data_IF_232365146098
#
_entry.id   IF_232365146098
#
_cell.length_a   1.000
_cell.length_b   1.000
_cell.length_c   1.000
_cell.angle_alpha   90.00
_cell.angle_beta   90.00
_cell.angle_gamma   90.00
#
_symmetry.space_group_name_H-M   'P 1'
#
loop_
_entity.id
_entity.type
_entity.pdbx_description
1 polymer ?
#
# COMPACT_ATOMS: atom_id res chain seq x y z
N UNK A 1 3.52 -27.91 8.20
CA UNK A 1 2.01 -27.88 7.18
C UNK A 1 0.92 -28.36 7.47
N UNK A 2 0.23 -26.99 7.92
CA UNK A 2 -1.04 -27.46 8.73
C UNK A 2 -2.40 -27.98 7.80
N UNK A 3 -2.99 -29.06 7.98
CA UNK A 3 -3.71 -30.25 6.93
C UNK A 3 -5.02 -29.58 7.02
N UNK A 4 -5.79 -29.87 6.18
CA UNK A 4 -7.05 -29.41 5.92
C UNK A 4 -8.02 -29.66 6.76
N UNK A 5 -7.72 -31.16 6.99
CA UNK A 5 -8.80 -31.36 8.33
C UNK A 5 -8.20 -31.02 9.90
N UNK A 6 -7.32 -30.50 9.88
CA UNK A 6 -6.76 -29.74 11.30
C UNK A 6 -7.44 -28.13 10.90
N UNK A 7 -7.46 -27.58 9.95
CA UNK A 7 -7.86 -26.19 9.76
C UNK A 7 -9.19 -26.28 9.78
N UNK A 8 -10.05 -27.45 9.44
CA UNK A 8 -11.33 -27.29 9.64
C UNK A 8 -11.63 -27.91 11.12
N UNK A 9 -11.13 -28.61 11.80
CA UNK A 9 -11.53 -28.66 13.31
C UNK A 9 -11.13 -27.23 13.94
N UNK A 10 -10.23 -26.40 13.77
CA UNK A 10 -10.01 -25.21 14.53
C UNK A 10 -10.83 -24.12 13.58
N UNK A 11 -11.03 -23.99 12.54
CA UNK A 11 -12.21 -23.23 12.68
C UNK A 11 -13.47 -23.36 12.97
N UNK A 12 -13.75 -24.72 12.83
CA UNK A 12 -15.33 -25.47 13.85
C UNK A 12 -15.31 -24.87 14.95
N UNK A 13 -14.39 -25.29 15.91
CA UNK A 13 -13.88 -24.56 17.15
C UNK A 13 -14.16 -23.35 17.71
N UNK A 14 -13.26 -22.54 16.62
CA UNK A 14 -13.47 -20.94 16.57
C UNK A 14 -14.99 -20.79 16.89
N UNK A 15 -16.03 -21.11 15.52
CA UNK A 15 -16.88 -20.63 15.65
C UNK A 15 -18.18 -20.91 16.50
N UNK A 16 -18.14 -22.14 17.26
CA UNK A 16 -18.70 -22.25 18.48
C UNK A 16 -18.73 -22.06 19.43
N UNK A 17 -17.20 -21.94 19.74
CA UNK A 17 -16.83 -20.80 21.11
C UNK A 17 -17.35 -19.50 20.86
N UNK A 18 -17.37 -19.08 19.74
CA UNK A 18 -17.95 -17.56 19.04
C UNK A 18 -19.88 -17.27 19.25
N UNK A 19 -20.17 -18.67 19.19
CA UNK A 19 -22.04 -18.82 19.07
C UNK A 19 -22.04 -18.99 20.51
N UNK A 20 -21.62 -19.56 21.26
CA UNK A 20 -21.73 -19.88 22.95
C UNK A 20 -21.52 -18.82 23.61
N UNK A 21 -20.61 -17.81 23.44
CA UNK A 21 -20.44 -16.82 24.41
C UNK A 21 -21.19 -15.90 24.14
N UNK A 22 -21.80 -15.84 23.05
CA UNK A 22 -23.23 -14.43 22.71
C UNK A 22 -24.12 -15.11 23.05
N UNK A 23 -24.48 -15.61 24.22
CA UNK A 23 -26.11 -15.72 24.60
C UNK A 23 -26.43 -15.52 25.94
N UNK A 24 -24.77 -15.24 26.64
CA UNK A 24 -25.20 -14.75 28.22
C UNK A 24 -25.21 -12.85 28.64
N UNK A 25 -24.59 -12.33 27.52
CA UNK A 25 -24.39 -11.17 28.09
C UNK A 25 -25.04 -10.17 26.19
N UNK A 26 -25.54 -9.10 26.44
CA UNK A 26 -24.97 -7.97 25.47
C UNK A 26 -23.52 -7.80 25.15
N UNK A 27 -23.20 -8.37 24.13
CA UNK A 27 -21.88 -8.05 23.55
C UNK A 27 -21.70 -6.79 23.36
N UNK A 28 -21.66 -5.97 24.28
CA UNK A 28 -21.10 -4.47 24.01
C UNK A 28 -19.84 -5.04 23.17
N UNK A 29 -19.99 -4.66 22.02
CA UNK A 29 -18.72 -4.65 21.14
C UNK A 29 -17.85 -3.93 21.39
N UNK A 30 -17.26 -3.89 22.60
CA UNK A 30 -16.19 -3.50 23.15
C UNK A 30 -15.10 -3.41 22.15
N UNK A 31 -14.71 -2.53 21.45
CA UNK A 31 -13.82 -2.19 20.72
C UNK A 31 -12.84 -2.74 21.68
N UNK A 32 -12.12 -4.12 21.39
CA UNK A 32 -11.00 -4.17 21.61
C UNK A 32 -10.51 -3.07 20.59
N UNK A 33 -9.77 -2.17 21.46
CA UNK A 33 -8.83 -1.39 20.86
C UNK A 33 -7.66 -2.42 21.32
N UNK A 34 -7.18 -3.27 20.54
CA UNK A 34 -6.61 -4.08 20.28
C UNK A 34 -5.15 -3.34 19.97
N UNK A 35 -4.47 -2.68 20.64
CA UNK A 35 -3.31 -2.48 20.47
C UNK A 35 -2.42 -3.09 19.60
N UNK A 36 -2.83 -3.70 18.48
CA UNK A 36 -2.68 -4.54 17.20
C UNK A 36 -1.94 -3.51 16.59
N UNK A 37 -0.86 -3.12 17.02
CA UNK A 37 -0.07 -2.16 16.25
C UNK A 37 -0.76 -0.82 15.82
N UNK A 38 0.01 0.06 16.70
CA UNK A 38 0.01 1.17 15.33
C UNK A 38 1.63 0.87 14.54
N UNK A 39 1.17 0.18 13.52
CA UNK A 39 2.25 -0.31 12.33
C UNK A 39 2.81 1.17 12.62
N UNK A 40 3.84 1.50 12.44
CA UNK A 40 4.42 3.28 12.28
C UNK A 40 3.93 3.64 10.88
N UNK A 41 3.31 4.59 10.52
CA UNK A 41 2.87 5.03 9.38
C UNK A 41 4.05 5.00 8.82
N UNK A 42 5.04 4.35 8.59
CA UNK A 42 6.66 5.28 8.18
C UNK A 42 5.78 4.87 6.74
N UNK A 43 5.98 5.70 5.97
CA UNK A 43 5.41 6.45 4.68
C UNK A 43 6.10 5.65 3.73
N UNK A 44 5.92 4.48 3.11
CA UNK A 44 6.43 3.74 2.30
C UNK A 44 7.13 4.64 0.91
N UNK A 45 8.48 4.02 0.80
CA UNK A 45 9.05 4.63 -0.11
C UNK A 45 8.65 4.15 -1.02
N UNK A 46 8.37 4.84 -2.58
CA UNK A 46 8.23 3.79 -3.58
C UNK A 46 8.16 4.09 -5.09
N UNK A 47 9.33 4.32 -5.85
CA UNK A 47 9.70 4.38 -6.93
C UNK A 47 9.21 4.26 -8.34
N UNK A 48 9.09 5.38 -9.13
CA UNK A 48 8.79 5.46 -10.14
C UNK A 48 9.83 6.11 -11.12
N UNK A 49 9.87 5.14 -12.18
CA UNK A 49 10.66 4.68 -13.85
C UNK A 49 10.08 5.94 -14.31
N UNK A 50 10.25 7.10 -14.91
CA UNK A 50 9.28 8.12 -15.80
C UNK A 50 9.49 7.98 -17.31
N UNK A 51 9.82 6.98 -17.20
CA UNK A 51 9.81 6.27 -19.09
C UNK A 51 8.05 5.87 -18.97
N UNK A 52 7.75 5.19 -17.61
CA UNK A 52 6.36 4.66 -17.79
C UNK A 52 5.18 5.90 -17.97
N UNK A 53 5.74 7.28 -17.65
CA UNK A 53 4.91 8.32 -18.16
C UNK A 53 5.01 8.48 -19.24
N UNK A 54 5.75 8.37 -20.34
CA UNK A 54 6.11 9.00 -21.62
C UNK A 54 5.88 10.54 -22.21
N UNK A 55 5.12 11.12 -22.64
CA UNK A 55 4.80 12.45 -23.32
C UNK A 55 3.85 13.08 -22.07
N UNK A 56 3.18 12.26 -21.58
CA UNK A 56 2.29 12.67 -19.93
C UNK A 56 3.06 13.83 -19.45
N UNK A 57 4.13 13.15 -18.94
CA UNK A 57 5.23 14.36 -17.95
C UNK A 57 5.70 15.42 -18.58
N UNK A 58 6.45 15.29 -19.92
CA UNK A 58 6.92 15.95 -20.96
C UNK A 58 6.00 17.17 -21.58
N UNK A 59 4.99 16.94 -21.15
CA UNK A 59 3.84 18.34 -21.62
C UNK A 59 3.86 19.41 -20.48
N UNK A 60 3.82 18.90 -18.95
CA UNK A 60 4.39 19.71 -18.34
C UNK A 60 5.15 19.16 -17.26
N UNK A 61 6.41 19.64 -17.15
CA UNK A 61 7.22 18.59 -16.16
C UNK A 61 6.97 18.80 -14.43
N UNK A 62 6.56 20.04 -14.22
CA UNK A 62 6.62 20.52 -12.98
C UNK A 62 4.93 20.02 -12.38
N UNK A 63 4.68 20.41 -13.10
CA UNK A 63 2.70 19.70 -12.89
C UNK A 63 2.54 18.40 -13.13
N UNK A 64 3.61 17.37 -13.88
CA UNK A 64 3.42 15.93 -13.74
C UNK A 64 4.07 15.59 -12.47
N UNK A 65 5.47 15.92 -11.96
CA UNK A 65 6.09 15.38 -11.39
C UNK A 65 5.13 16.15 -9.74
N UNK A 66 4.47 17.42 -9.78
CA UNK A 66 3.66 17.43 -8.55
C UNK A 66 2.38 16.26 -8.40
N UNK A 67 2.02 15.83 -9.68
CA UNK A 67 0.67 14.73 -9.57
C UNK A 67 1.33 13.70 -8.80
N UNK A 68 2.77 13.45 -9.54
CA UNK A 68 3.74 11.81 -8.95
C UNK A 68 3.92 11.90 -7.62
N UNK A 69 4.04 12.89 -7.15
CA UNK A 69 4.04 13.02 -5.39
C UNK A 69 2.58 13.03 -4.98
N UNK A 70 1.85 13.71 -5.37
CA UNK A 70 0.23 13.27 -5.13
C UNK A 70 -0.07 11.60 -4.63
N UNK A 71 0.03 11.37 -6.15
CA UNK A 71 0.17 9.34 -6.02
C UNK A 71 1.05 8.99 -4.82
N UNK A 72 1.42 9.50 -4.48
CA UNK A 72 2.24 8.53 -2.96
C UNK A 72 4.26 8.33 -3.59
N UNK A 73 3.99 8.52 -4.77
CA UNK A 73 5.78 8.05 -5.05
C UNK A 73 6.77 8.65 -4.39
N UNK A 74 8.08 8.26 -3.96
CA UNK A 74 8.52 9.22 -2.89
C UNK A 74 10.08 9.25 -3.71
N UNK A 75 10.34 8.71 -4.86
CA UNK A 75 11.35 8.93 -5.61
C UNK A 75 11.34 8.37 -7.20
N UNK A 76 11.92 8.76 -8.14
CA UNK A 76 11.58 9.06 -9.41
C UNK A 76 13.52 8.28 -9.83
N UNK A 77 12.65 7.66 -10.75
CA UNK A 77 14.09 7.09 -11.80
C UNK A 77 13.99 7.50 -13.41
N UNK A 78 15.30 8.39 -13.80
CA UNK A 78 15.01 8.96 -14.55
C UNK A 78 15.39 8.22 -16.16
N UNK A 79 14.87 8.99 -16.83
CA UNK A 79 14.76 8.04 -18.26
C UNK A 79 15.25 9.09 -19.34
N UNK A 80 15.44 8.95 -20.36
CA UNK A 80 15.73 9.74 -21.92
C UNK A 80 16.51 10.43 -21.98
N UNK A 81 18.07 10.30 -21.53
CA UNK A 81 19.48 10.96 -21.26
C UNK A 81 19.56 10.99 -22.95
N UNK A 82 20.08 12.55 -23.60
CA UNK A 82 20.60 12.53 -24.98
C UNK A 82 21.84 12.78 -24.92
N UNK A 83 22.45 12.64 -26.03
CA UNK A 83 23.57 13.28 -26.82
C UNK A 83 23.74 14.09 -25.89
N UNK A 84 23.05 15.41 -25.93
CA UNK A 84 23.59 16.57 -25.98
C UNK A 84 23.13 17.11 -24.10
N UNK A 85 23.36 15.91 -23.42
CA UNK A 85 22.91 15.87 -21.72
C UNK A 85 21.63 16.29 -21.25
N UNK A 86 20.75 16.17 -21.82
CA UNK A 86 19.22 16.45 -21.54
C UNK A 86 18.46 15.51 -21.71
N UNK A 87 17.51 15.40 -20.46
CA UNK A 87 16.72 14.58 -20.37
C UNK A 87 15.32 14.68 -21.29
N UNK A 88 15.40 14.18 -22.34
CA UNK A 88 14.46 14.34 -23.43
C UNK A 88 14.01 16.28 -23.43
N UNK A 89 15.03 16.94 -23.85
CA UNK A 89 15.27 18.23 -24.73
C UNK A 89 15.03 18.80 -23.17
N UNK A 90 14.67 18.14 -21.57
CA UNK A 90 14.17 19.37 -20.60
C UNK A 90 15.68 19.78 -19.84
N UNK A 91 15.89 21.15 -19.48
CA UNK A 91 17.02 22.03 -18.67
C UNK A 91 16.39 21.83 -17.57
N UNK A 92 16.90 20.40 -16.72
CA UNK A 92 16.81 20.62 -15.58
C UNK A 92 16.94 21.45 -14.32
#
# INVERSE_FOLDING_TARGET
MINRRVFLRNASLLALGGLLTGKTGRVMANSLTSSMMAQPNASKVIGLQIYSLGRELYQDVAGGLKKVAQMGYSTIELAGYNSNGKINNVEM
#
